data_IF_944275123899
#
_entry.id   IF_944275123899
#
_cell.length_a   1.000
_cell.length_b   1.000
_cell.length_c   1.000
_cell.angle_alpha   90.00
_cell.angle_beta   90.00
_cell.angle_gamma   90.00
#
_symmetry.space_group_name_H-M   'P 1'
#
loop_
_entity.id
_entity.type
_entity.pdbx_description
1 polymer ?
#
# COMPACT_ATOMS: atom_id res chain seq x y z
N UNK A 1 -5.76 -0.97 1.34
CA UNK A 1 -5.72 -1.12 -0.25
C UNK A 1 -5.23 -1.99 -1.04
N UNK A 2 -5.57 -2.83 -1.88
CA UNK A 2 -4.82 -3.60 -2.79
C UNK A 2 -4.54 -3.02 -3.97
N UNK A 3 -3.21 -3.51 -4.42
CA UNK A 3 -2.85 -3.16 -5.85
C UNK A 3 -2.89 -4.61 -6.53
N UNK A 4 -3.75 -4.81 -7.21
CA UNK A 4 -3.50 -5.57 -8.30
C UNK A 4 -2.91 -5.57 -9.89
N UNK A 5 -2.36 -6.14 -10.89
CA UNK A 5 -2.74 -5.67 -12.20
C UNK A 5 -4.17 -5.47 -12.61
N UNK A 6 -4.24 -3.80 -13.44
CA UNK A 6 -5.58 -3.64 -13.43
C UNK A 6 -6.17 -3.86 -14.60
N UNK A 7 -7.09 -4.54 -14.76
CA UNK A 7 -7.88 -5.02 -15.92
C UNK A 7 -9.02 -4.17 -16.33
N UNK A 8 -9.37 -4.06 -17.45
CA UNK A 8 -10.63 -2.82 -17.65
C UNK A 8 -11.32 -3.88 -18.07
N UNK A 9 -12.57 -3.94 -17.51
CA UNK A 9 -13.70 -4.60 -18.23
C UNK A 9 -15.09 -3.29 -18.49
N UNK A 10 -15.88 -3.67 -19.83
CA UNK A 10 -16.48 -2.96 -20.04
C UNK A 10 -17.27 -1.69 -18.78
N UNK A 11 -17.63 -2.57 -18.21
CA UNK A 11 -18.34 -1.65 -16.87
C UNK A 11 -17.46 -0.70 -16.11
N UNK A 12 -16.20 -1.12 -15.85
CA UNK A 12 -15.22 -0.24 -14.87
C UNK A 12 -14.91 1.12 -16.32
N UNK A 13 -14.67 0.80 -17.35
CA UNK A 13 -14.21 1.29 -18.57
C UNK A 13 -15.02 3.05 -18.74
N UNK A 14 -16.62 2.48 -18.60
CA UNK A 14 -17.69 3.66 -18.67
C UNK A 14 -17.57 4.45 -17.37
N UNK A 15 -17.58 3.42 -16.26
CA UNK A 15 -17.55 4.05 -14.63
C UNK A 15 -16.45 5.60 -14.92
N UNK A 16 -14.81 4.20 -15.01
CA UNK A 16 -14.09 5.28 -15.20
C UNK A 16 -14.28 6.76 -16.45
N UNK A 17 -14.95 6.52 -17.76
CA UNK A 17 -14.93 7.70 -18.41
C UNK A 17 -16.00 8.94 -17.59
N UNK A 18 -17.00 7.71 -17.35
CA UNK A 18 -17.84 8.80 -16.97
C UNK A 18 -17.90 10.19 -15.56
N UNK A 19 -17.03 9.43 -14.43
CA UNK A 19 -16.27 9.75 -13.44
C UNK A 19 -15.26 11.12 -13.89
N UNK A 20 -14.38 10.68 -14.99
CA UNK A 20 -13.57 11.55 -15.75
C UNK A 20 -14.05 12.56 -16.53
N UNK A 21 -15.59 12.63 -17.27
CA UNK A 21 -16.33 13.66 -18.01
C UNK A 21 -16.68 14.69 -17.19
N UNK A 22 -17.47 13.99 -16.05
CA UNK A 22 -18.23 14.67 -14.55
C UNK A 22 -16.98 15.48 -14.04
N UNK A 23 -15.96 15.03 -13.83
CA UNK A 23 -14.75 16.31 -13.10
C UNK A 23 -14.30 17.01 -14.07
N UNK A 24 -14.41 17.18 -15.23
CA UNK A 24 -14.38 17.76 -16.12
C UNK A 24 -15.40 18.54 -16.34
N UNK A 25 -16.57 18.49 -16.39
CA UNK A 25 -17.97 19.34 -16.54
C UNK A 25 -17.64 20.22 -15.17
N UNK A 26 -17.51 19.99 -13.88
CA UNK A 26 -17.52 20.55 -12.89
C UNK A 26 -16.82 21.77 -12.81
N UNK A 27 -15.32 21.54 -14.04
CA UNK A 27 -14.25 23.05 -14.29
C UNK A 27 -14.46 23.51 -15.67
N UNK A 28 -16.02 23.10 -16.14
CA UNK A 28 -16.82 23.83 -17.51
C UNK A 28 -15.97 23.56 -18.72
N UNK A 29 -14.97 22.03 -18.43
CA UNK A 29 -14.32 21.85 -19.72
C UNK A 29 -15.10 20.45 -20.62
N UNK A 30 -15.03 20.16 -21.72
CA UNK A 30 -15.56 19.84 -22.79
C UNK A 30 -15.16 17.92 -22.39
N UNK A 31 -16.40 17.45 -22.78
CA UNK A 31 -15.98 16.15 -22.20
C UNK A 31 -14.39 15.57 -23.20
N UNK A 32 -13.80 14.44 -22.24
CA UNK A 32 -12.49 14.25 -22.52
C UNK A 32 -12.69 13.44 -24.22
N UNK A 33 -14.03 12.58 -24.50
CA UNK A 33 -13.87 12.33 -26.14
C UNK A 33 -13.62 13.42 -27.25
N UNK A 34 -13.82 14.35 -26.85
CA UNK A 34 -14.19 16.08 -27.84
C UNK A 34 -12.91 16.34 -27.45
N UNK A 35 -11.76 15.85 -26.91
CA UNK A 35 -10.32 15.96 -27.08
C UNK A 35 -9.73 15.45 -27.99
N UNK A 36 -9.13 16.18 -28.94
CA UNK A 36 -8.03 15.47 -29.97
C UNK A 36 -7.36 14.40 -29.47
N UNK A 37 -6.10 13.92 -30.22
CA UNK A 37 -4.92 12.84 -29.50
C UNK A 37 -3.76 13.81 -28.77
N UNK A 38 -3.80 14.89 -29.49
CA UNK A 38 -2.71 15.66 -28.98
C UNK A 38 -3.32 16.50 -27.60
N UNK A 39 -4.12 17.08 -27.53
CA UNK A 39 -4.59 17.51 -26.47
C UNK A 39 -5.00 16.03 -25.11
N UNK A 40 -5.43 15.17 -25.67
CA UNK A 40 -5.60 13.94 -24.89
C UNK A 40 -4.07 13.73 -23.97
N UNK A 41 -3.08 13.41 -24.76
CA UNK A 41 -1.77 13.60 -24.87
C UNK A 41 -1.22 14.46 -23.64
N UNK A 42 -0.94 15.35 -24.32
CA UNK A 42 -0.50 16.56 -23.21
C UNK A 42 -1.72 16.99 -21.77
N UNK A 43 -2.71 16.62 -21.54
CA UNK A 43 -3.28 16.28 -20.54
C UNK A 43 -2.95 15.45 -19.63
N UNK A 44 -2.49 14.50 -20.24
CA UNK A 44 -2.37 12.95 -19.77
C UNK A 44 -1.04 13.52 -18.86
N UNK A 45 0.22 13.84 -19.39
CA UNK A 45 1.34 14.44 -19.20
C UNK A 45 1.58 15.37 -18.19
N UNK A 46 0.40 16.61 -18.33
CA UNK A 46 0.23 17.43 -17.26
C UNK A 46 -0.14 17.05 -15.95
N UNK A 47 -0.72 15.62 -16.03
CA UNK A 47 -1.78 15.60 -14.60
C UNK A 47 -0.57 14.35 -13.94
N UNK A 48 0.53 14.05 -14.68
CA UNK A 48 0.83 12.68 -14.62
C UNK A 48 1.63 12.70 -12.77
N UNK A 49 2.63 13.64 -13.14
CA UNK A 49 3.58 13.84 -11.33
C UNK A 49 2.42 14.30 -10.16
N UNK A 50 1.46 15.16 -10.28
CA UNK A 50 0.06 15.27 -9.56
C UNK A 50 -0.41 14.17 -9.31
N UNK A 51 -0.72 13.07 -10.22
CA UNK A 51 -1.50 11.91 -9.73
C UNK A 51 -0.74 10.84 -8.85
N UNK A 52 0.78 10.69 -9.34
CA UNK A 52 1.83 9.94 -8.41
C UNK A 52 1.67 10.36 -7.03
N UNK A 53 2.23 12.07 -6.95
CA UNK A 53 1.99 12.69 -5.76
C UNK A 53 1.23 12.75 -5.08
N UNK A 54 0.12 12.79 -5.50
CA UNK A 54 -1.59 12.76 -4.67
C UNK A 54 -1.32 11.34 -4.26
N UNK A 55 -1.78 10.27 -5.00
CA UNK A 55 -2.01 9.01 -4.71
C UNK A 55 -0.38 8.65 -3.28
N UNK A 56 0.52 9.12 -3.70
CA UNK A 56 1.60 8.70 -2.94
C UNK A 56 0.75 8.84 -0.72
N UNK A 57 0.39 10.76 -1.32
CA UNK A 57 0.50 11.77 -0.11
C UNK A 57 -1.16 10.84 0.54
N UNK A 58 -1.99 10.29 0.05
CA UNK A 58 -3.17 9.80 0.16
C UNK A 58 -2.71 8.53 0.86
N UNK A 59 -1.57 7.27 -0.12
CA UNK A 59 -1.13 6.05 0.84
C UNK A 59 -0.60 6.34 2.45
N UNK A 60 0.37 7.60 2.30
CA UNK A 60 0.93 7.90 3.45
C UNK A 60 0.58 8.09 4.78
N UNK A 61 -0.63 9.10 4.48
CA UNK A 61 -1.71 9.98 5.32
C UNK A 61 -2.35 8.96 5.84
N UNK A 62 -3.04 8.26 5.24
CA UNK A 62 -3.89 7.18 5.51
C UNK A 62 -3.20 5.84 5.72
N UNK A 63 -1.81 6.16 6.00
CA UNK A 63 -1.39 4.88 6.90
C UNK A 63 -1.66 4.14 8.11
N UNK A 64 -1.72 3.31 8.72
CA UNK A 64 -2.73 2.83 10.01
C UNK A 64 -1.57 2.49 11.03
N UNK A 65 -1.33 3.27 11.89
CA UNK A 65 0.06 2.78 12.35
C UNK A 65 -0.10 1.77 13.40
N UNK A 66 0.67 0.67 13.54
CA UNK A 66 0.24 -0.38 14.23
C UNK A 66 0.18 -0.86 15.59
N UNK A 67 0.10 0.55 16.65
CA UNK A 67 0.11 0.36 17.56
C UNK A 67 -1.71 0.33 17.97
N UNK A 68 -2.23 0.95 17.18
CA UNK A 68 -3.48 1.05 17.01
C UNK A 68 -4.45 0.05 16.14
N UNK A 69 -5.95 0.00 16.82
CA UNK A 69 -6.56 -0.73 15.78
C UNK A 69 -6.91 0.11 14.35
N UNK A 70 -7.04 -0.94 13.25
CA UNK A 70 -6.52 -0.26 11.91
C UNK A 70 -8.27 0.00 12.08
N UNK A 71 -8.29 1.80 11.02
CA UNK A 71 -9.70 2.41 10.72
C UNK A 71 -10.02 1.94 9.59
N UNK A 72 -9.09 1.26 8.61
CA UNK A 72 -9.55 0.72 7.38
C UNK A 72 -9.15 -0.51 7.19
N UNK A 73 -10.07 -1.53 6.26
CA UNK A 73 -10.09 -2.53 6.09
C UNK A 73 -9.82 -2.72 4.61
N UNK A 74 -9.24 -4.36 4.48
CA UNK A 74 -8.55 -4.65 3.22
C UNK A 74 -8.74 -6.03 3.33
N UNK A 75 -10.51 -6.07 2.08
CA UNK A 75 -10.50 -7.68 2.30
C UNK A 75 -9.71 -8.78 1.13
N UNK A 76 -9.78 -9.85 1.66
CA UNK A 76 -8.52 -10.14 0.87
C UNK A 76 -9.85 -11.19 -0.53
N UNK A 77 -9.11 -10.64 -1.51
CA UNK A 77 -9.84 -11.33 -2.52
C UNK A 77 -10.23 -12.69 -2.81
N UNK A 78 -8.70 -13.17 -2.60
CA UNK A 78 -8.51 -14.99 -2.54
C UNK A 78 -8.49 -15.62 -1.40
N UNK A 79 -7.53 -16.57 -1.80
CA UNK A 79 -6.93 -17.49 -0.47
C UNK A 79 -5.26 -17.25 -0.43
N UNK A 80 -4.89 -17.40 0.39
CA UNK A 80 -2.91 -16.84 0.26
C UNK A 80 -2.67 -16.68 2.24
N UNK A 81 -1.33 -16.33 1.79
CA UNK A 81 -0.37 -15.99 2.78
C UNK A 81 -0.12 -14.70 3.11
N UNK A 82 -0.51 -13.86 4.02
CA UNK A 82 0.38 -12.58 4.48
C UNK A 82 1.66 -12.75 4.78
N UNK A 83 2.73 -11.87 4.13
CA UNK A 83 3.42 -12.37 4.48
C UNK A 83 4.62 -11.09 5.77
N UNK A 84 4.78 -11.35 6.49
CA UNK A 84 5.11 -10.61 7.78
C UNK A 84 6.06 -10.22 8.26
N UNK A 85 6.86 -9.31 7.91
CA UNK A 85 8.80 -8.96 8.92
C UNK A 85 8.52 -9.36 9.85
N UNK A 86 9.37 -9.83 10.43
CA UNK A 86 9.51 -9.59 12.55
C UNK A 86 10.62 -8.94 12.61
N UNK A 87 11.34 -7.90 11.58
CA UNK A 87 12.45 -6.88 12.27
C UNK A 87 12.45 -5.83 11.07
N UNK A 88 12.63 -4.43 11.33
CA UNK A 88 12.64 -3.58 10.30
C UNK A 88 14.18 -3.99 9.11
N UNK A 89 13.67 -4.37 8.05
CA UNK A 89 14.79 -4.30 7.16
C UNK A 89 15.54 -5.81 7.08
N UNK A 90 15.53 -6.46 8.36
CA UNK A 90 16.57 -7.47 8.48
C UNK A 90 16.04 -8.74 7.12
N UNK A 91 16.67 -8.84 6.68
CA UNK A 91 16.46 -9.79 5.17
C UNK A 91 16.02 -11.46 5.72
N UNK A 92 16.01 -12.25 7.11
CA UNK A 92 16.49 -12.93 6.89
C UNK A 92 15.09 -13.61 8.04
N UNK A 93 14.07 -13.26 8.41
CA UNK A 93 13.02 -13.63 8.78
C UNK A 93 11.19 -12.93 8.66
N UNK A 94 10.68 -13.77 8.29
CA UNK A 94 9.68 -13.44 7.63
C UNK A 94 8.83 -14.33 8.06
N UNK A 95 7.11 -14.03 8.99
CA UNK A 95 6.48 -14.77 9.12
C UNK A 95 5.17 -14.93 7.63
N UNK A 96 4.59 -15.81 7.37
CA UNK A 96 3.16 -16.25 6.88
C UNK A 96 2.13 -16.54 7.52
N UNK A 97 1.47 -15.85 7.74
CA UNK A 97 -0.02 -16.37 8.14
C UNK A 97 -0.86 -16.76 6.87
N UNK A 98 -1.79 -17.99 6.96
CA UNK A 98 -1.97 -18.09 6.60
C UNK A 98 -3.72 -17.11 6.33
N UNK A 99 -4.52 -16.72 5.11
CA UNK A 99 -5.70 -16.00 4.86
C UNK A 99 -6.85 -16.72 4.19
N UNK A 100 -8.34 -16.73 4.81
CA UNK A 100 -9.16 -17.20 3.83
C UNK A 100 -9.74 -15.77 3.12
N UNK A 101 -10.35 -15.72 1.39
CA UNK A 101 -10.88 -15.03 0.92
C UNK A 101 -12.09 -13.99 1.61
N UNK A 102 -12.34 -13.26 2.16
CA UNK A 102 -12.96 -12.59 2.39
C UNK A 102 -12.51 -11.69 3.79
N UNK A 103 -11.36 -12.07 4.27
CA UNK A 103 -10.50 -11.61 6.03
C UNK A 103 -10.56 -10.43 5.43
N UNK A 104 -9.80 -9.90 6.60
CA UNK A 104 -9.60 -8.24 6.61
C UNK A 104 -8.30 -8.56 7.08
N UNK A 105 -7.16 -7.81 5.80
CA UNK A 105 -5.95 -7.98 6.07
C UNK A 105 -5.25 -7.12 7.38
N UNK A 106 -5.59 -6.03 7.68
CA UNK A 106 -5.47 -5.10 8.78
C UNK A 106 -5.83 -5.60 9.43
N UNK A 107 -7.09 -6.08 9.95
CA UNK A 107 -6.99 -6.92 11.34
C UNK A 107 -5.83 -8.32 11.81
N UNK A 108 -6.17 -8.93 10.85
CA UNK A 108 -4.95 -9.89 10.80
C UNK A 108 -3.72 -9.43 11.09
N UNK A 109 -2.55 -8.50 10.44
CA UNK A 109 -1.47 -8.07 10.55
C UNK A 109 -1.27 -6.93 11.95
N UNK A 110 -2.67 -6.41 12.17
CA UNK A 110 -2.76 -5.52 13.83
C UNK A 110 -2.40 -6.70 14.79
N UNK A 111 -3.48 -7.65 14.72
CA UNK A 111 -3.15 -8.75 15.55
C UNK A 111 -1.65 -10.05 16.23
N UNK A 112 -1.17 -10.08 15.14
CA UNK A 112 -0.28 -10.76 14.62
C UNK A 112 0.71 -9.65 15.08
N UNK A 113 1.06 -8.46 15.10
CA UNK A 113 2.20 -7.34 15.34
C UNK A 113 1.61 -7.32 16.59
N UNK A 114 0.60 -7.24 17.78
CA UNK A 114 0.30 -6.80 18.75
C UNK A 114 0.33 -7.53 20.02
N UNK A 115 1.15 -8.88 19.48
CA UNK A 115 1.81 -9.64 20.06
C UNK A 115 3.42 -9.90 20.25
N UNK A 116 3.49 -10.33 21.47
CA UNK A 116 4.93 -10.20 22.45
C UNK A 116 5.52 -11.02 21.26
N UNK A 117 6.79 -10.08 21.17
CA UNK A 117 7.97 -10.67 20.44
C UNK A 117 8.27 -11.72 21.02
N UNK A 118 8.98 -13.11 20.56
CA UNK A 118 9.58 -14.00 20.44
C UNK A 118 11.33 -13.92 20.89
N UNK A 119 11.52 -14.09 22.21
CA UNK A 119 12.90 -14.29 23.20
C UNK A 119 14.00 -13.86 21.51
N UNK A 120 14.12 -14.95 20.63
CA UNK A 120 15.17 -14.62 19.08
C UNK A 120 14.73 -13.44 18.33
N UNK A 121 13.65 -13.00 18.62
CA UNK A 121 13.69 -11.06 17.90
C UNK A 121 14.51 -10.48 19.03
N UNK A 122 13.70 -10.71 20.32
CA UNK A 122 14.40 -9.61 21.33
C UNK A 122 16.08 -9.72 21.01
N UNK A 123 16.41 -10.91 21.13
CA UNK A 123 17.60 -11.22 20.64
C UNK A 123 18.75 -10.60 19.80
N UNK A 124 18.05 -10.38 18.80
CA UNK A 124 19.04 -10.46 17.16
C UNK A 124 18.34 -8.79 16.86
N UNK A 125 17.27 -8.13 16.93
CA UNK A 125 16.52 -6.88 16.49
C UNK A 125 16.69 -5.87 17.34
N UNK A 126 16.68 -4.69 16.51
CA UNK A 126 16.95 -3.67 16.94
C UNK A 126 15.43 -3.37 17.57
N UNK A 127 15.23 -2.88 18.79
CA UNK A 127 14.10 -2.53 19.84
C UNK A 127 13.88 -1.08 19.44
N UNK A 128 13.04 -0.35 18.66
CA UNK A 128 13.19 1.03 18.69
C UNK A 128 11.79 1.88 19.85
N UNK A 129 11.45 1.45 20.73
CA UNK A 129 10.61 1.59 22.06
C UNK A 129 12.03 1.47 22.96
N UNK A 130 12.22 1.81 23.89
CA UNK A 130 12.94 2.32 24.82
C UNK A 130 12.53 1.06 25.96
N UNK A 131 12.98 0.12 26.33
CA UNK A 131 12.48 -0.43 27.36
C UNK A 131 11.99 0.05 28.74
N UNK A 132 11.12 0.41 29.26
CA UNK A 132 10.70 1.14 30.09
C UNK A 132 10.04 0.28 31.27
N UNK A 133 11.39 -0.51 31.52
CA UNK A 133 11.51 -1.62 32.70
C UNK A 133 10.09 -2.09 33.08
N UNK A 134 10.14 -3.44 32.57
CA UNK A 134 8.99 -4.67 33.06
C UNK A 134 8.34 -5.42 31.88
N UNK A 135 7.97 -4.49 30.58
CA UNK A 135 6.37 -5.07 30.30
C UNK A 135 7.33 -5.97 28.73
N UNK A 136 7.17 -6.81 28.77
CA UNK A 136 7.54 -7.98 27.16
C UNK A 136 7.45 -7.02 26.05
N UNK A 137 8.53 -7.03 25.30
CA UNK A 137 8.26 -5.81 23.97
C UNK A 137 7.31 -6.58 22.79
N UNK A 138 6.81 -6.09 21.85
CA UNK A 138 5.72 -6.15 21.25
C UNK A 138 6.17 -6.36 19.60
N UNK A 139 5.92 -7.22 18.93
CA UNK A 139 6.27 -7.48 17.40
C UNK A 139 6.97 -6.20 17.10
N UNK A 140 5.65 -5.33 16.78
CA UNK A 140 5.59 -3.95 16.05
C UNK A 140 7.10 -2.88 16.52
N UNK A 141 7.75 -3.36 17.60
CA UNK A 141 8.47 -2.15 18.40
C UNK A 141 9.80 -2.48 17.50
N UNK A 142 9.82 -3.68 16.80
CA UNK A 142 11.21 -4.05 16.33
C UNK A 142 10.82 -3.24 14.71
N UNK A 143 9.95 -3.05 14.36
CA UNK A 143 9.56 -2.83 12.78
C UNK A 143 9.86 -1.12 12.36
N UNK A 144 10.76 -0.80 12.98
CA UNK A 144 11.18 0.93 13.22
C UNK A 144 10.18 1.80 14.22
N UNK A 145 10.43 3.16 14.41
CA UNK A 145 9.86 4.12 15.37
C UNK A 145 8.71 4.49 15.35
N UNK A 146 8.04 4.38 14.08
CA UNK A 146 6.52 4.56 13.82
C UNK A 146 6.12 3.83 12.62
N UNK A 147 5.86 2.53 12.69
CA UNK A 147 5.62 1.73 11.60
C UNK A 147 4.18 1.83 11.25
N UNK A 148 3.79 2.08 10.11
CA UNK A 148 2.17 2.13 9.51
C UNK A 148 2.12 1.20 8.71
N UNK A 149 1.01 0.29 8.38
CA UNK A 149 0.40 -0.24 7.56
C UNK A 149 -0.30 0.79 6.08
N UNK A 150 0.68 1.29 5.24
CA UNK A 150 -0.06 1.99 3.91
C UNK A 150 -0.79 0.95 3.36
N UNK A 151 -0.71 -0.36 3.06
CA UNK A 151 -1.39 -1.22 2.38
C UNK A 151 -1.02 -2.59 2.12
N UNK A 152 -1.38 -3.02 0.97
CA UNK A 152 -0.61 -4.69 0.61
C UNK A 152 -0.51 -4.74 -0.85
N UNK A 153 0.51 -5.45 -1.23
CA UNK A 153 0.58 -6.05 -2.73
C UNK A 153 0.73 -6.96 -2.40
N UNK A 154 -0.45 -7.68 -3.41
CA UNK A 154 -0.75 -8.81 -3.82
C UNK A 154 0.16 -9.90 -5.17
N UNK A 155 0.95 -10.95 -4.63
CA UNK A 155 2.22 -11.22 -6.08
C UNK A 155 2.14 -13.36 -5.57
N UNK A 156 1.16 -13.53 -6.69
CA UNK A 156 0.52 -14.70 -6.68
C UNK A 156 -0.43 -15.29 -5.95
N UNK A 157 0.19 -16.03 -4.70
CA UNK A 157 -0.58 -16.01 -3.52
C UNK A 157 0.11 -15.87 -2.08
N UNK A 158 0.80 -14.88 -2.53
CA UNK A 158 1.86 -13.96 -0.91
C UNK A 158 1.05 -12.56 -1.09
N UNK A 159 0.57 -11.92 -0.38
CA UNK A 159 0.50 -10.73 0.20
C UNK A 159 1.59 -9.82 1.09
N UNK A 160 2.33 -9.15 0.40
CA UNK A 160 3.07 -8.49 0.98
C UNK A 160 2.69 -7.10 1.74
N UNK A 161 3.00 -7.02 3.20
CA UNK A 161 2.63 -5.57 3.97
C UNK A 161 3.22 -4.63 3.18
N UNK A 162 2.62 -3.36 2.97
CA UNK A 162 3.33 -1.99 2.59
C UNK A 162 3.50 -1.36 3.20
N UNK A 163 4.51 -1.15 4.19
CA UNK A 163 4.65 -0.41 4.98
C UNK A 163 5.30 1.26 5.13
N UNK A 164 5.00 2.50 5.97
CA UNK A 164 5.70 3.45 5.88
C UNK A 164 5.88 3.74 6.79
N UNK A 165 6.93 3.76 7.28
CA UNK A 165 7.31 4.56 8.49
C UNK A 165 7.20 6.19 9.02
N UNK A 166 6.36 6.73 9.82
CA UNK A 166 5.94 7.89 9.56
C UNK A 166 6.96 8.95 9.72
N UNK A 167 8.03 8.31 10.93
CA UNK A 167 9.21 9.14 11.89
C UNK A 167 9.91 9.18 10.67
N UNK A 168 10.63 8.28 10.13
CA UNK A 168 12.01 7.89 8.98
C UNK A 168 11.48 8.50 7.91
N UNK A 169 10.17 8.87 7.32
CA UNK A 169 9.58 8.74 6.16
C UNK A 169 10.17 7.64 5.03
N UNK A 170 9.83 6.35 5.38
CA UNK A 170 10.57 5.67 4.46
C UNK A 170 9.44 4.46 3.91
N UNK A 171 9.36 3.55 3.01
CA UNK A 171 8.61 3.70 2.55
C UNK A 171 9.41 1.77 2.45
N UNK A 172 9.03 1.04 3.13
CA UNK A 172 9.66 -0.44 3.04
C UNK A 172 8.54 -1.39 2.96
N UNK A 173 8.72 -2.79 2.59
CA UNK A 173 8.08 -4.06 2.67
C UNK A 173 9.16 -4.98 3.67
N UNK A 174 8.74 -6.64 3.84
CA UNK A 174 9.51 -7.27 4.10
C UNK A 174 10.98 -7.30 3.39
N UNK A 175 11.40 -7.80 2.15
CA UNK A 175 12.72 -8.05 0.84
C UNK A 175 13.12 -7.28 0.81
N UNK A 176 13.03 -5.24 0.78
CA UNK A 176 13.39 -4.68 0.12
C UNK A 176 12.58 -2.85 0.39
N UNK A 177 12.53 -2.19 -0.37
CA UNK A 177 11.34 -1.05 -0.35
C UNK A 177 10.34 -1.40 -1.35
N UNK A 178 9.47 -0.30 -1.24
CA UNK A 178 8.62 0.12 -2.69
C UNK A 178 8.43 1.32 -2.63
N UNK A 179 7.83 1.92 -4.22
CA UNK A 179 7.83 3.04 -4.63
C UNK A 179 6.39 3.43 -5.23
N UNK A 180 6.04 4.37 -5.36
CA UNK A 180 4.93 4.78 -6.36
C UNK A 180 5.58 4.90 -7.51
N UNK A 181 5.31 4.43 -8.55
CA UNK A 181 5.41 4.73 -9.94
C UNK A 181 4.11 4.85 -11.18
N UNK A 182 4.18 5.14 -11.82
CA UNK A 182 3.57 5.69 -13.32
C UNK A 182 3.45 5.05 -14.18
N UNK A 183 2.52 4.49 -15.09
CA UNK A 183 2.66 3.81 -16.81
C UNK A 183 1.84 4.79 -17.05
N UNK A 184 1.56 4.96 -18.57
CA UNK A 184 0.54 5.49 -19.35
C UNK A 184 -0.62 3.72 -19.86
N UNK A 185 -1.65 4.33 -19.06
CA UNK A 185 -2.75 2.89 -19.65
C UNK A 185 -3.35 3.44 -21.10
N UNK A 186 -2.85 2.68 -22.33
CA UNK A 186 -3.53 2.60 -23.60
C UNK A 186 -5.26 2.95 -23.62
N UNK A 187 -5.32 2.18 -22.60
CA UNK A 187 -6.88 1.68 -22.83
C UNK A 187 -7.81 2.88 -21.89
N UNK A 188 -7.57 3.68 -21.65
CA UNK A 188 -8.12 4.79 -20.42
C UNK A 188 -7.56 6.14 -21.38
N UNK A 189 -6.18 6.36 -22.10
CA UNK A 189 -5.17 7.01 -22.35
C UNK A 189 -4.85 8.13 -21.08
N UNK A 190 -4.58 7.72 -20.00
CA UNK A 190 -4.40 8.22 -18.69
C UNK A 190 -3.15 7.31 -18.31
N UNK A 191 -2.43 8.02 -17.23
CA UNK A 191 -1.07 7.91 -16.54
C UNK A 191 -2.16 7.13 -15.18
N UNK A 192 -1.23 5.93 -14.72
CA UNK A 192 -2.06 5.36 -13.33
C UNK A 192 -1.02 5.02 -12.96
N UNK A 193 -1.40 5.41 -11.42
CA UNK A 193 -0.16 4.68 -10.77
C UNK A 193 -0.30 3.17 -10.65
N UNK A 194 1.24 2.76 -9.95
CA UNK A 194 0.89 1.41 -9.78
C UNK A 194 2.64 1.02 -8.66
N UNK A 195 2.08 0.09 -8.03
CA UNK A 195 3.54 -0.01 -6.66
C UNK A 195 4.71 -0.88 -7.21
N UNK A 196 5.50 0.22 -7.55
CA UNK A 196 7.14 -1.13 -7.64
C UNK A 196 7.57 -1.04 -6.69
N UNK A 197 8.21 -2.63 -7.08
CA UNK A 197 9.03 -3.31 -5.62
C UNK A 197 10.50 -3.15 -5.76
N UNK A 198 10.97 -2.68 -4.97
CA UNK A 198 12.50 -2.63 -5.38
C UNK A 198 13.09 -4.14 -3.85
N UNK A 199 14.33 -4.61 -4.47
CA UNK A 199 14.83 -5.75 -3.28
C UNK A 199 15.92 -5.01 -2.79
#
# INVERSE_FOLDING_TARGET
MFTAHRTWDDHSLRVFNAKRDEKRARTGLKPFSFLSTEERKARAEYEKDYLKDRQLHKMTLEASPLEKYPSQQAIAPCDGFLVVPQTFRSQSKVAKIPFRKGEDLFGMAFYYYSELASDEVCATGLNYVPNSGSISPRRYEYLGPKPCISGFYLEGKHVQVLFYDSLLKKQWRANGTWTLSIEFDQTVECYVPFIEIKA
#
